data_IF_447481021726
#
_entry.id   IF_447481021726
#
_cell.length_a   1.000
_cell.length_b   1.000
_cell.length_c   1.000
_cell.angle_alpha   90.00
_cell.angle_beta   90.00
_cell.angle_gamma   90.00
#
_symmetry.space_group_name_H-M   'P 1'
#
loop_
_entity.id
_entity.type
_entity.pdbx_description
1 polymer ?
#
# COMPACT_ATOMS: atom_id res chain seq x y z
N UNK A 1 11.37 25.74 30.63
CA UNK A 1 11.05 25.43 29.42
C UNK A 1 9.74 24.47 29.84
N UNK A 2 9.71 23.84 30.98
CA UNK A 2 8.32 22.71 31.56
C UNK A 2 7.30 23.80 31.42
N UNK A 3 7.45 25.13 31.87
CA UNK A 3 6.33 26.12 31.99
C UNK A 3 5.84 26.25 31.12
N UNK A 4 6.19 26.31 29.92
CA UNK A 4 5.57 26.85 28.45
C UNK A 4 4.56 25.70 28.01
N UNK A 5 4.61 24.17 28.48
CA UNK A 5 3.98 23.30 27.88
C UNK A 5 2.49 23.32 28.63
N UNK A 6 2.27 23.81 29.96
CA UNK A 6 1.33 23.95 30.65
C UNK A 6 0.52 25.89 30.49
N UNK A 7 1.28 26.96 30.20
CA UNK A 7 0.83 27.50 30.44
C UNK A 7 -0.34 27.78 28.98
N UNK A 8 -0.20 27.35 27.39
CA UNK A 8 -0.59 27.73 26.47
C UNK A 8 -1.81 27.17 26.20
N UNK A 9 -2.86 27.54 26.16
CA UNK A 9 -4.36 26.50 25.64
C UNK A 9 -4.18 26.19 24.55
N UNK A 10 -2.86 26.99 23.64
CA UNK A 10 -2.92 27.11 22.10
C UNK A 10 -2.25 25.70 21.62
N UNK A 11 -1.60 24.82 22.72
CA UNK A 11 -0.83 23.38 22.69
C UNK A 11 -1.65 22.37 21.72
N UNK A 12 -2.83 22.82 22.63
CA UNK A 12 -4.49 21.46 22.10
C UNK A 12 -4.74 21.52 20.68
N UNK A 13 -4.60 23.19 20.07
CA UNK A 13 -5.21 23.29 19.30
C UNK A 13 -3.94 23.11 18.01
N UNK A 14 -3.24 23.49 18.55
CA UNK A 14 -2.28 23.12 17.77
C UNK A 14 -1.94 21.98 16.80
N UNK A 15 -1.56 20.89 18.17
CA UNK A 15 -2.09 19.67 18.16
C UNK A 15 -3.17 18.89 17.70
N UNK A 16 -4.60 19.26 17.22
CA UNK A 16 -5.42 18.77 16.80
C UNK A 16 -5.29 19.42 14.95
N UNK A 17 -4.63 20.26 15.02
CA UNK A 17 -4.36 21.31 13.71
C UNK A 17 -3.36 19.72 12.63
N UNK A 18 -1.69 19.77 13.50
CA UNK A 18 -1.04 19.00 13.53
C UNK A 18 -1.83 17.57 12.95
N UNK A 19 -2.44 16.93 13.64
CA UNK A 19 -2.64 15.53 13.55
C UNK A 19 -3.84 15.36 12.48
N UNK A 20 -4.26 17.03 12.16
CA UNK A 20 -5.28 16.99 11.11
C UNK A 20 -4.61 16.78 9.86
N UNK A 21 -3.64 17.92 9.72
CA UNK A 21 -2.76 18.04 8.52
C UNK A 21 -1.88 16.51 7.98
N UNK A 22 -1.29 15.49 9.15
CA UNK A 22 -0.95 14.50 9.42
C UNK A 22 -1.65 13.58 8.77
N UNK A 23 -2.59 13.20 8.94
CA UNK A 23 -3.89 12.22 8.77
C UNK A 23 -4.09 12.47 7.34
N UNK A 24 -4.29 13.58 6.64
CA UNK A 24 -4.32 14.23 5.29
C UNK A 24 -3.30 13.33 4.02
N UNK A 25 -1.68 13.90 4.89
CA UNK A 25 -0.84 13.54 3.99
C UNK A 25 -0.66 12.05 4.11
N UNK A 26 -1.09 11.23 5.21
CA UNK A 26 -0.93 9.42 5.07
C UNK A 26 -2.45 9.15 4.53
N UNK A 27 -3.12 9.76 3.66
CA UNK A 27 -4.18 9.03 3.08
C UNK A 27 -3.43 9.50 1.86
N UNK A 28 -2.88 10.54 1.37
CA UNK A 28 -2.00 10.91 0.09
C UNK A 28 -1.08 9.84 -0.33
N UNK A 29 -0.22 9.55 0.89
CA UNK A 29 0.54 8.28 0.81
C UNK A 29 -0.12 6.50 0.44
N UNK A 30 -1.08 6.91 1.26
CA UNK A 30 -1.56 5.22 1.14
C UNK A 30 -1.79 4.98 -0.65
N UNK A 31 -2.60 6.46 -1.23
CA UNK A 31 -3.12 6.46 -2.83
C UNK A 31 -2.17 5.76 -3.21
N UNK A 32 -0.98 7.03 -3.48
CA UNK A 32 0.25 6.26 -4.07
C UNK A 32 0.91 5.50 -4.18
N UNK A 33 1.21 4.82 -2.80
CA UNK A 33 1.78 3.40 -2.30
C UNK A 33 0.79 1.85 -3.20
N UNK A 34 -0.95 1.85 -3.37
CA UNK A 34 -1.49 1.11 -3.49
C UNK A 34 -1.36 1.34 -5.18
N UNK A 35 -1.21 2.72 -5.86
CA UNK A 35 -0.59 2.66 -6.80
C UNK A 35 0.64 1.95 -7.38
N UNK A 36 1.43 2.63 -7.10
CA UNK A 36 3.34 1.42 -7.01
C UNK A 36 3.07 0.58 -6.83
N UNK A 37 2.38 -0.11 -6.04
CA UNK A 37 2.37 -1.45 -5.55
C UNK A 37 1.78 -2.38 -7.00
N UNK A 38 0.37 -1.54 -7.14
CA UNK A 38 -0.68 -2.09 -8.65
C UNK A 38 0.17 -2.41 -9.10
N UNK A 39 1.37 -1.14 -10.01
CA UNK A 39 2.18 -1.20 -11.22
C UNK A 39 3.21 -2.29 -11.41
N UNK A 40 3.71 -2.46 -9.90
CA UNK A 40 4.82 -3.39 -9.66
C UNK A 40 4.35 -4.83 -9.93
N UNK A 41 3.26 -5.31 -9.64
CA UNK A 41 2.44 -6.55 -9.38
C UNK A 41 2.13 -6.60 -10.85
N UNK A 42 1.85 -6.26 -11.56
CA UNK A 42 1.49 -5.62 -13.26
C UNK A 42 2.65 -6.20 -13.86
N UNK A 43 4.07 -5.28 -13.77
CA UNK A 43 4.89 -5.23 -14.18
C UNK A 43 5.54 -7.11 -13.87
N UNK A 44 5.52 -7.17 -12.71
CA UNK A 44 6.09 -8.54 -12.62
C UNK A 44 4.81 -9.81 -13.05
N UNK A 45 3.93 -9.58 -13.25
CA UNK A 45 2.75 -10.79 -13.87
C UNK A 45 3.18 -10.76 -15.31
N UNK A 46 3.39 -9.78 -15.83
CA UNK A 46 3.53 -9.75 -17.43
C UNK A 46 5.31 -10.19 -17.84
N UNK A 47 6.33 -9.87 -16.75
CA UNK A 47 7.42 -10.49 -16.88
C UNK A 47 7.42 -11.95 -16.85
N UNK A 48 6.40 -12.69 -15.99
CA UNK A 48 6.29 -14.04 -16.20
C UNK A 48 5.58 -14.55 -17.03
N UNK A 49 4.78 -13.68 -17.44
CA UNK A 49 4.20 -14.02 -18.69
C UNK A 49 2.91 -14.43 -18.23
N UNK A 50 2.05 -14.38 -17.56
CA UNK A 50 1.12 -15.09 -16.39
C UNK A 50 -0.16 -13.96 -17.09
N UNK A 51 -1.26 -14.36 -17.31
CA UNK A 51 -2.36 -13.48 -16.89
C UNK A 51 -3.32 -13.43 -15.35
N UNK A 52 -4.44 -12.57 -15.43
CA UNK A 52 -4.70 -12.17 -13.80
C UNK A 52 -5.77 -13.41 -13.93
N UNK A 53 -6.41 -14.18 -14.26
CA UNK A 53 -6.78 -15.65 -14.24
C UNK A 53 -5.55 -16.38 -13.91
N UNK A 54 -4.61 -16.49 -14.34
CA UNK A 54 -4.08 -17.21 -13.76
C UNK A 54 -3.58 -17.08 -12.33
N UNK A 55 -3.19 -15.98 -11.94
CA UNK A 55 -2.67 -15.58 -10.95
C UNK A 55 -3.58 -16.12 -9.78
N UNK A 56 -5.09 -15.84 -9.84
CA UNK A 56 -6.40 -15.72 -9.18
C UNK A 56 -6.32 -16.97 -9.38
N UNK A 57 -6.58 -18.02 -9.94
CA UNK A 57 -6.91 -19.24 -9.14
C UNK A 57 -5.75 -19.66 -8.56
N UNK A 58 -4.46 -19.55 -8.82
CA UNK A 58 -3.43 -19.66 -8.18
C UNK A 58 -2.75 -19.68 -6.53
N UNK A 59 -3.44 -18.62 -6.51
CA UNK A 59 -3.30 -17.89 -4.89
C UNK A 59 -4.67 -17.91 -4.77
N UNK A 60 -6.09 -18.15 -4.92
CA UNK A 60 -7.18 -18.78 -4.41
C UNK A 60 -8.03 -17.64 -4.13
N UNK A 61 -7.90 -16.46 -5.09
CA UNK A 61 -8.60 -15.61 -5.00
C UNK A 61 -9.66 -15.17 -6.53
N UNK A 62 -10.52 -13.92 -6.15
CA UNK A 62 -10.96 -13.70 -7.86
C UNK A 62 -9.97 -12.92 -8.63
N UNK A 63 -10.64 -12.94 -10.20
CA UNK A 63 -9.91 -12.33 -11.21
C UNK A 63 -9.73 -11.01 -10.66
N UNK A 64 -11.11 -10.43 -10.23
CA UNK A 64 -11.66 -9.03 -9.99
C UNK A 64 -10.70 -8.51 -8.92
N UNK A 65 -10.18 -9.25 -7.67
CA UNK A 65 -9.46 -8.94 -7.09
C UNK A 65 -7.82 -8.92 -7.15
N UNK A 66 -7.65 -9.30 -8.13
CA UNK A 66 -6.48 -9.12 -8.65
C UNK A 66 -5.79 -7.95 -9.31
N UNK A 67 -7.44 -7.37 -10.55
CA UNK A 67 -7.43 -6.80 -11.15
C UNK A 67 -7.60 -5.22 -10.22
N UNK A 68 -8.33 -5.59 -9.28
CA UNK A 68 -8.12 -4.19 -8.03
C UNK A 68 -7.05 -3.12 -7.94
N UNK A 69 -6.34 -4.70 -7.37
CA UNK A 69 -4.65 -4.67 -7.12
C UNK A 69 -3.88 -4.35 -7.86
N UNK A 70 -3.94 -4.44 -9.07
CA UNK A 70 -3.18 -3.99 -10.23
C UNK A 70 -3.62 -2.24 -10.17
N UNK A 71 -5.17 -2.45 -10.33
CA UNK A 71 -5.67 -0.56 -10.60
C UNK A 71 -5.31 0.50 -9.15
N UNK A 72 -4.59 -0.39 -8.21
CA UNK A 72 -4.56 0.09 -6.84
C UNK A 72 -5.64 0.99 -6.76
N UNK A 73 -7.03 0.50 -6.54
CA UNK A 73 -7.78 0.55 -6.07
C UNK A 73 -8.65 -0.22 -5.09
N UNK A 74 -7.50 -1.53 -4.46
CA UNK A 74 -7.73 -2.19 -3.24
C UNK A 74 -6.61 -2.69 -3.20
N UNK A 75 -5.90 -3.18 -1.89
CA UNK A 75 -4.42 -3.27 -2.14
C UNK A 75 -4.77 -5.24 -1.32
N UNK A 76 -3.74 -5.84 -1.35
CA UNK A 76 -3.89 -7.17 -1.23
C UNK A 76 -3.36 -7.88 -0.07
N UNK A 77 -4.00 -8.46 1.36
CA UNK A 77 -4.32 -8.66 2.02
C UNK A 77 -2.30 -9.30 2.04
N UNK A 78 -1.88 -9.22 3.52
CA UNK A 78 -0.49 -9.42 3.50
C UNK A 78 -0.13 -11.14 3.34
N UNK A 79 -1.20 -12.07 3.43
CA UNK A 79 -0.91 -13.10 2.91
C UNK A 79 -1.22 -13.62 1.46
N UNK A 80 -1.68 -12.58 0.85
CA UNK A 80 -1.63 -12.69 -0.11
C UNK A 80 -1.01 -11.92 -1.04
N UNK A 81 -0.31 -11.57 -0.33
CA UNK A 81 0.79 -10.50 -0.85
C UNK A 81 2.07 -11.31 -0.75
N UNK A 82 2.15 -12.23 0.03
CA UNK A 82 3.38 -13.06 0.08
C UNK A 82 2.99 -14.18 -1.29
N UNK A 83 1.98 -14.63 -0.90
CA UNK A 83 1.64 -15.62 -1.80
C UNK A 83 2.08 -14.83 -3.37
N UNK A 84 1.61 -13.65 -3.72
CA UNK A 84 2.03 -13.59 -4.78
C UNK A 84 3.63 -12.97 -4.99
N UNK A 85 4.34 -12.54 -4.17
CA UNK A 85 5.82 -12.37 -4.07
C UNK A 85 6.34 -14.06 -4.72
N UNK A 86 5.44 -15.25 -3.86
CA UNK A 86 6.53 -16.30 -3.84
C UNK A 86 5.89 -16.87 -5.55
N UNK A 87 4.75 -16.63 -5.88
CA UNK A 87 4.61 -16.80 -7.38
C UNK A 87 5.38 -16.16 -8.45
N UNK A 88 5.81 -14.55 -7.98
CA UNK A 88 6.40 -13.95 -8.95
C UNK A 88 8.21 -14.37 -8.57
N UNK A 89 8.75 -15.16 -7.58
CA UNK A 89 10.04 -15.52 -7.55
C UNK A 89 10.55 -14.21 -6.93
N UNK A 90 10.14 -13.37 -6.54
CA UNK A 90 10.59 -12.21 -5.82
C UNK A 90 10.38 -11.86 -4.34
N UNK A 91 10.99 -11.56 -3.50
CA UNK A 91 10.78 -11.61 -1.94
C UNK A 91 9.78 -9.63 -1.65
N UNK A 92 9.15 -10.37 -0.94
CA UNK A 92 8.23 -9.26 -0.69
C UNK A 92 9.15 -7.87 -0.24
N UNK A 93 9.93 -7.64 0.33
CA UNK A 93 11.20 -7.01 0.69
C UNK A 93 11.51 -5.58 -0.90
N UNK A 94 11.45 -6.92 -1.80
CA UNK A 94 12.10 -6.25 -3.26
C UNK A 94 10.65 -5.52 -3.81
N UNK A 95 9.57 -6.46 -3.80
CA UNK A 95 8.31 -5.95 -4.31
C UNK A 95 8.05 -4.56 -3.79
N UNK A 96 8.55 -4.58 -1.85
CA UNK A 96 7.98 -3.52 -1.54
C UNK A 96 9.16 -2.07 -1.80
N UNK A 97 10.20 -2.66 -2.48
CA UNK A 97 11.12 -1.34 -2.64
C UNK A 97 10.88 -0.96 -4.08
N UNK A 98 9.89 -1.25 -5.01
CA UNK A 98 9.59 -0.55 -6.25
C UNK A 98 8.48 0.20 -5.63
N UNK A 99 8.14 0.53 -4.91
CA UNK A 99 6.87 0.97 -4.41
C UNK A 99 7.32 2.89 -3.99
N UNK A 100 8.56 2.83 -4.03
CA UNK A 100 8.66 4.42 -3.93
C UNK A 100 8.62 5.56 -4.27
#
# INVERSE_FOLDING_TARGET
MYLCWFAYPYCSIVRALLKYIHSKDVRQEKSVVRKSLGEALKVHRTQCKMTQEFVAETIGVSRQAVSKWENGTSDPSTSNLFALAKLYGISVEELLKEVE
#
